data_IF_940284402595
#
_entry.id   IF_940284402595
#
_cell.length_a   1.000
_cell.length_b   1.000
_cell.length_c   1.000
_cell.angle_alpha   90.00
_cell.angle_beta   90.00
_cell.angle_gamma   90.00
#
_symmetry.space_group_name_H-M   'P 1'
#
loop_
_entity.id
_entity.type
_entity.pdbx_description
1 polymer ?
#
# COMPACT_ATOMS: atom_id res chain seq x y z
N UNK A 1 -12.44 15.27 -4.33
CA UNK A 1 -11.52 14.18 -3.32
C UNK A 1 -10.68 13.40 -4.02
N UNK A 2 -9.68 13.48 -3.48
CA UNK A 2 -8.67 12.54 -4.49
C UNK A 2 -8.65 11.01 -3.82
N UNK A 3 -9.21 9.98 -4.86
CA UNK A 3 -9.37 8.58 -4.33
C UNK A 3 -8.07 7.81 -4.33
N UNK A 4 -7.73 6.77 -3.11
CA UNK A 4 -6.60 6.12 -2.78
C UNK A 4 -6.46 5.40 -4.34
N UNK A 5 -7.39 4.96 -5.35
CA UNK A 5 -7.24 4.61 -6.49
C UNK A 5 -6.16 5.29 -7.76
N UNK A 6 -6.25 6.29 -6.97
CA UNK A 6 -5.22 6.72 -8.16
C UNK A 6 -3.71 7.26 -7.77
N UNK A 7 -3.69 6.68 -6.81
CA UNK A 7 -2.32 6.91 -6.43
C UNK A 7 -1.26 5.83 -7.35
N UNK A 8 -0.18 6.36 -7.83
CA UNK A 8 0.60 5.48 -8.16
C UNK A 8 1.33 4.56 -7.50
N UNK A 9 1.60 2.97 -7.81
CA UNK A 9 2.14 1.96 -7.12
C UNK A 9 3.20 2.25 -6.21
N UNK A 10 4.53 2.81 -6.46
CA UNK A 10 5.22 3.44 -5.82
C UNK A 10 4.51 4.18 -4.02
N UNK A 11 3.90 5.18 -4.86
CA UNK A 11 3.39 6.01 -3.36
C UNK A 11 2.11 5.30 -2.32
N UNK A 12 1.51 4.32 -3.28
CA UNK A 12 0.64 3.72 -2.01
C UNK A 12 1.30 3.03 -1.60
N UNK A 13 2.98 1.84 -2.02
CA UNK A 13 3.31 1.93 -1.38
C UNK A 13 4.47 2.15 0.09
N UNK A 14 4.75 3.25 -0.24
CA UNK A 14 5.77 3.81 0.49
C UNK A 14 5.08 4.55 1.21
N UNK A 15 3.78 4.96 1.17
CA UNK A 15 2.66 5.78 2.17
C UNK A 15 2.11 4.10 3.10
N UNK A 16 2.18 3.26 2.58
CA UNK A 16 1.95 2.38 3.41
C UNK A 16 2.69 2.01 4.80
N UNK A 17 4.31 1.65 3.97
CA UNK A 17 5.34 1.66 4.77
C UNK A 17 5.33 2.67 6.50
N UNK A 18 5.35 4.17 5.72
CA UNK A 18 5.51 4.93 6.54
C UNK A 18 4.31 5.38 7.57
N UNK A 19 3.15 4.77 7.20
CA UNK A 19 1.90 4.83 8.22
C UNK A 19 1.75 3.73 8.98
N UNK A 20 2.80 2.58 8.68
CA UNK A 20 2.81 1.49 9.62
C UNK A 20 3.63 1.79 10.57
N UNK A 21 5.04 2.44 10.20
CA UNK A 21 6.66 2.77 10.87
C UNK A 21 6.03 4.19 11.79
N UNK A 22 4.99 4.89 11.33
CA UNK A 22 4.87 6.47 12.21
C UNK A 22 3.55 5.73 13.65
N UNK A 23 3.30 4.41 13.13
CA UNK A 23 1.72 4.02 13.93
C UNK A 23 0.31 5.25 13.79
N UNK A 24 0.61 4.92 12.48
CA UNK A 24 -1.01 6.11 12.49
C UNK A 24 -2.20 5.20 12.42
N UNK A 25 -3.11 5.94 12.72
CA UNK A 25 -4.53 5.30 12.38
C UNK A 25 -4.56 4.09 11.91
N UNK A 26 -5.15 2.98 12.43
CA UNK A 26 -5.29 1.91 12.11
C UNK A 26 -6.54 1.40 11.18
N UNK A 27 -7.33 2.98 10.97
CA UNK A 27 -8.35 2.62 9.92
C UNK A 27 -7.43 2.77 8.49
N UNK A 28 -6.86 3.84 8.87
CA UNK A 28 -6.47 4.48 7.66
C UNK A 28 -5.46 3.20 6.98
N UNK A 29 -4.31 2.47 7.87
CA UNK A 29 -3.38 1.47 7.45
C UNK A 29 -4.31 0.39 6.76
N UNK A 30 -5.76 0.28 7.48
CA UNK A 30 -5.97 -0.93 6.65
C UNK A 30 -6.92 -0.38 4.95
N UNK A 31 -7.21 0.63 5.18
CA UNK A 31 -7.48 1.31 3.74
C UNK A 31 -6.47 1.22 2.73
N UNK A 32 -5.06 1.57 3.37
CA UNK A 32 -3.98 1.36 2.08
C UNK A 32 -4.19 -0.57 1.98
N UNK A 33 -3.93 -0.78 3.09
CA UNK A 33 -3.55 -2.61 3.06
C UNK A 33 -4.85 -3.15 1.74
N UNK A 34 -6.07 -2.45 1.79
CA UNK A 34 -6.78 -3.46 0.98
C UNK A 34 -6.88 -2.63 -0.54
N UNK A 35 -5.89 -1.79 -0.79
CA UNK A 35 -6.16 -1.21 -2.24
C UNK A 35 -4.72 -1.82 -2.30
N UNK A 36 -3.84 -1.60 -1.33
CA UNK A 36 -2.55 -2.69 -2.28
C UNK A 36 -3.01 -4.19 -2.57
N UNK A 37 -3.91 -4.94 -1.56
CA UNK A 37 -4.46 -6.86 -2.35
C UNK A 37 -5.42 -6.61 -3.13
N UNK A 38 -6.11 -4.99 -3.72
CA UNK A 38 -6.87 -5.12 -5.01
C UNK A 38 -5.90 -4.97 -6.36
N UNK A 39 -5.05 -4.49 -5.50
CA UNK A 39 -3.79 -4.16 -6.60
C UNK A 39 -2.67 -5.40 -6.89
N UNK A 40 -3.01 -6.90 -6.11
CA UNK A 40 -1.77 -7.68 -6.24
C UNK A 40 -1.96 -8.70 -7.79
N UNK A 41 -3.24 -8.56 -8.64
CA UNK A 41 -2.86 -8.63 -9.63
C UNK A 41 -2.38 -8.16 -10.83
N UNK A 42 -2.15 -7.39 -10.41
CA UNK A 42 -0.62 -6.75 -11.41
C UNK A 42 1.20 -7.59 -11.02
N UNK A 43 1.10 -8.43 -11.72
CA UNK A 43 2.39 -9.61 -11.38
C UNK A 43 3.74 -8.15 -10.82
N UNK A 44 3.76 -7.13 -11.87
CA UNK A 44 5.06 -6.19 -11.19
C UNK A 44 4.81 -5.54 -9.69
N UNK A 45 3.49 -5.08 -9.61
CA UNK A 45 3.12 -5.29 -8.11
C UNK A 45 3.46 -5.43 -7.13
N UNK A 46 2.66 -6.73 -7.27
CA UNK A 46 2.68 -7.89 -6.47
C UNK A 46 4.15 -8.17 -6.00
N UNK A 47 4.95 -8.35 -6.85
CA UNK A 47 6.74 -8.85 -6.91
C UNK A 47 7.49 -7.28 -5.74
N UNK A 48 6.49 -5.99 -6.10
CA UNK A 48 7.55 -4.95 -5.55
C UNK A 48 6.88 -5.22 -3.95
N UNK A 49 5.34 -5.21 -4.21
CA UNK A 49 4.74 -6.05 -2.04
C UNK A 49 5.75 -7.05 -1.49
N UNK A 50 5.77 -7.99 -2.19
CA UNK A 50 6.13 -9.22 -1.48
C UNK A 50 7.96 -8.61 -1.35
N UNK A 51 8.70 -8.30 -1.77
CA UNK A 51 9.69 -7.29 -1.17
C UNK A 51 9.54 -6.40 -0.27
N UNK A 52 9.21 -5.86 0.04
CA UNK A 52 8.53 -4.96 1.27
C UNK A 52 8.45 -5.52 2.57
N UNK A 53 7.52 -6.42 2.21
CA UNK A 53 6.46 -7.25 3.24
C UNK A 53 7.03 -8.63 3.64
N UNK A 54 8.22 -8.60 2.94
CA UNK A 54 8.99 -9.98 3.84
C UNK A 54 10.12 -9.24 4.58
N UNK A 55 10.21 -8.47 5.14
CA UNK A 55 10.99 -7.73 6.14
C UNK A 55 10.23 -8.22 7.67
#
# INVERSE_FOLDING_TARGET
>A
MASLRSLKDDWLLDCYADAVRLQLDPTFIRLLRNEIHRRLDDPVFRRTWFVLSGR
#
